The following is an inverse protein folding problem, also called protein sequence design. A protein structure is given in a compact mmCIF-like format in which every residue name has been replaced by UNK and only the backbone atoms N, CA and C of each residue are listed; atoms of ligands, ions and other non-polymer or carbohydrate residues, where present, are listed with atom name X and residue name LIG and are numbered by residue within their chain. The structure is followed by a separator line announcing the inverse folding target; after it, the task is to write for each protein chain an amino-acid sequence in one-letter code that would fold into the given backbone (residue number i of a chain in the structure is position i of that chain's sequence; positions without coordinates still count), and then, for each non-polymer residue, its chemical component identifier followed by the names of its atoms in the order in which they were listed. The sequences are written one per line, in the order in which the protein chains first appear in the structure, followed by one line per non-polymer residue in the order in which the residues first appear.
data_IF_808539626281
#
_entry.id   IF_808539626281
#
_cell.length_a   1.000
_cell.length_b   1.000
_cell.length_c   1.000
_cell.angle_alpha   90.00
_cell.angle_beta   90.00
_cell.angle_gamma   90.00
#
_symmetry.space_group_name_H-M   'P 1'
#
loop_
_entity.id
_entity.type
_entity.pdbx_description
1 polymer ?
#
# COMPACT_ATOMS: atom_id res chain seq x y z
N UNK A 1 17.18 9.53 -2.80
CA UNK A 1 17.32 8.50 -1.81
C UNK A 1 16.33 7.32 -1.53
N UNK A 2 16.21 6.37 -1.61
CA UNK A 2 15.15 4.95 -1.70
C UNK A 2 15.70 4.37 -0.40
N UNK A 3 14.41 4.81 0.50
CA UNK A 3 14.49 4.39 1.78
C UNK A 3 14.59 3.12 2.54
N UNK A 4 14.26 1.99 1.26
CA UNK A 4 13.97 0.75 0.94
C UNK A 4 14.63 -0.42 -0.09
N UNK A 5 16.23 -0.22 -0.74
CA UNK A 5 16.80 -0.24 -1.98
C UNK A 5 16.21 -1.55 -2.18
N UNK A 6 15.90 -1.97 -3.30
CA UNK A 6 15.75 -3.14 -3.59
C UNK A 6 14.56 -4.07 -2.62
N UNK A 7 13.89 -3.83 -1.67
CA UNK A 7 12.72 -4.54 -0.67
C UNK A 7 11.62 -3.97 -0.79
N UNK A 8 11.31 -2.46 -1.90
CA UNK A 8 10.16 -2.57 -1.60
C UNK A 8 9.84 -1.44 -2.77
N UNK A 9 8.84 -1.88 -3.81
CA UNK A 9 8.30 -1.60 -4.94
C UNK A 9 7.24 -0.43 -4.30
N UNK A 10 7.69 1.15 -4.73
CA UNK A 10 6.18 2.07 -4.27
C UNK A 10 5.75 1.80 -5.80
N UNK A 11 4.29 1.54 -5.74
CA UNK A 11 3.41 2.43 -7.36
C UNK A 11 2.01 2.79 -6.47
N UNK A 12 1.86 4.27 -7.46
CA UNK A 12 0.40 4.71 -7.68
C UNK A 12 -0.41 4.31 -8.67
N UNK A 13 -1.40 3.73 -7.97
CA UNK A 13 -2.50 3.29 -8.92
C UNK A 13 -3.81 3.93 -8.69
N UNK A 14 -4.60 4.41 -9.97
CA UNK A 14 -4.79 5.78 -10.29
C UNK A 14 -6.84 4.64 -9.70
N UNK A 15 -7.61 5.42 -8.96
CA UNK A 15 -8.78 4.59 -8.62
C UNK A 15 -9.98 4.93 -9.61
N UNK A 16 -9.33 6.12 -10.41
CA UNK A 16 -10.47 6.44 -11.77
C UNK A 16 -10.81 5.64 -12.60
N UNK A 17 -9.94 4.92 -13.13
CA UNK A 17 -9.85 4.07 -14.26
C UNK A 17 -10.52 2.53 -13.79
N UNK A 18 -11.65 1.79 -14.44
CA UNK A 18 -12.57 0.81 -14.02
C UNK A 18 -11.44 -0.52 -13.73
N UNK A 19 -10.05 -0.31 -14.54
CA UNK A 19 -9.64 -1.62 -14.10
C UNK A 19 -8.70 -1.39 -12.47
N UNK A 20 -8.65 -0.41 -12.12
CA UNK A 20 -8.09 0.01 -10.70
C UNK A 20 -9.46 0.02 -9.57
N UNK A 21 -10.72 0.68 -10.26
CA UNK A 21 -12.01 0.67 -9.52
C UNK A 21 -11.94 -0.82 -8.74
N UNK A 22 -11.88 -1.44 -9.66
CA UNK A 22 -12.22 -3.34 -9.13
C UNK A 22 -11.07 -3.80 -8.36
N UNK A 23 -9.98 -3.59 -8.57
CA UNK A 23 -8.61 -3.93 -7.71
C UNK A 23 -8.84 -3.41 -6.47
N UNK A 24 -9.23 -1.80 -6.35
CA UNK A 24 -9.23 -0.98 -5.02
C UNK A 24 -10.66 -1.76 -4.03
N UNK A 25 -11.71 -2.09 -4.56
CA UNK A 25 -13.12 -2.45 -4.02
C UNK A 25 -12.57 -3.86 -3.35
N UNK A 26 -11.96 -4.75 -4.33
CA UNK A 26 -11.65 -6.46 -3.87
C UNK A 26 -10.82 -5.98 -2.64
N UNK A 27 -10.08 -4.68 -2.41
CA UNK A 27 -8.92 -4.46 -1.24
C UNK A 27 -9.51 -3.99 -0.27
N UNK A 28 -11.19 -3.44 -0.42
CA UNK A 28 -11.84 -2.95 0.64
C UNK A 28 -12.14 -1.54 0.63
N UNK A 29 -11.63 -0.83 -0.47
CA UNK A 29 -10.98 0.96 -0.20
C UNK A 29 -12.06 1.61 -0.95
N UNK A 30 -13.02 2.08 -0.41
CA UNK A 30 -14.01 3.41 -0.49
C UNK A 30 -13.80 4.44 -2.36
N UNK A 31 -12.45 4.49 -1.70
CA UNK A 31 -12.39 5.68 -2.77
C UNK A 31 -10.49 6.01 -3.36
N UNK A 32 -10.16 5.55 -2.05
CA UNK A 32 -8.72 6.09 -1.62
C UNK A 32 -8.37 5.39 -0.34
N UNK A 33 -6.35 4.92 -0.63
CA UNK A 33 -6.23 4.28 0.67
C UNK A 33 -4.88 4.10 0.26
N UNK A 34 -3.87 3.30 1.39
CA UNK A 34 -2.50 3.02 0.83
C UNK A 34 -2.44 1.24 1.68
N UNK A 35 -2.05 0.36 0.76
CA UNK A 35 -1.44 -1.42 1.07
C UNK A 35 0.00 -1.67 0.75
N UNK A 36 0.17 -1.88 1.73
CA UNK A 36 1.32 -3.13 1.66
C UNK A 36 1.01 -4.37 1.30
N UNK A 37 1.17 -4.82 0.27
CA UNK A 37 1.39 -5.99 -0.42
C UNK A 37 2.49 -6.90 -0.51
N UNK A 38 2.70 -8.01 -0.24
CA UNK A 38 4.05 -9.10 -0.18
C UNK A 38 3.49 -9.59 -2.25
N UNK A 39 4.49 -9.87 -2.62
CA UNK A 39 5.17 -10.02 -4.03
C UNK A 39 4.05 -11.21 -4.14
N UNK A 40 3.68 -12.34 -3.39
CA UNK A 40 2.55 -13.24 -3.78
C UNK A 40 0.84 -12.55 -3.61
N UNK A 41 0.78 -11.08 -3.63
CA UNK A 41 -0.26 -10.68 -3.71
C UNK A 41 -1.35 -10.33 -2.04
N UNK A 42 -0.40 -11.01 -1.23
CA UNK A 42 -0.82 -11.32 0.26
C UNK A 42 -0.79 -10.07 0.85
N UNK A 43 -2.35 -9.01 1.15
CA UNK A 43 -2.38 -7.91 1.93
C UNK A 43 -1.70 -7.96 2.91
N UNK A 44 -0.51 -7.30 3.58
CA UNK A 44 0.39 -7.15 4.77
C UNK A 44 -0.16 -5.87 5.80
N UNK A 45 -0.57 -5.11 5.15
CA UNK A 45 -1.08 -4.02 5.67
C UNK A 45 -2.06 -2.99 4.62
N UNK A 46 -3.07 -2.56 5.60
CA UNK A 46 -3.82 -1.65 4.68
C UNK A 46 -4.24 -0.33 5.72
N UNK A 47 -4.63 0.60 4.87
CA UNK A 47 -5.39 1.94 5.82
C UNK A 47 -6.00 2.39 4.71
N UNK A 48 -7.68 2.51 4.92
CA UNK A 48 -8.67 2.64 4.21
C UNK A 48 -8.59 3.89 4.91
N UNK A 49 -7.85 5.24 4.29
CA UNK A 49 -8.89 6.51 4.79
C UNK A 49 -8.13 7.87 4.21
N UNK A 50 -8.63 9.17 3.87
CA UNK A 50 -7.56 10.08 3.95
C UNK A 50 -6.32 11.21 4.59
N UNK A 51 -6.27 10.39 6.11
CA UNK A 51 -5.11 10.76 6.57
C UNK A 51 -3.75 9.44 7.01
N UNK A 52 -3.44 9.33 5.33
CA UNK A 52 -2.33 8.25 5.79
C UNK A 52 -1.30 8.94 6.08
N UNK A 53 -0.47 8.49 7.09
CA UNK A 53 0.83 9.16 7.68
C UNK A 53 2.01 8.24 7.09
N UNK A 54 2.70 8.72 6.21
CA UNK A 54 3.99 8.59 6.17
C UNK A 54 4.80 7.69 7.07
N UNK A 55 4.37 8.00 8.45
CA UNK A 55 5.12 7.28 9.75
C UNK A 55 4.72 5.75 9.66
N UNK A 56 3.14 5.95 9.43
CA UNK A 56 3.06 4.70 9.90
C UNK A 56 3.09 3.69 8.78
N UNK A 57 3.45 3.91 7.40
CA UNK A 57 4.10 3.14 6.12
C UNK A 57 5.29 2.43 6.78
N UNK A 58 6.38 3.66 7.36
CA UNK A 58 7.57 3.51 7.51
C UNK A 58 7.58 2.43 8.57
N UNK A 59 6.67 2.66 10.00
CA UNK A 59 6.56 1.69 10.92
C UNK A 59 6.12 0.32 10.83
N UNK A 60 4.69 0.20 9.58
CA UNK A 60 4.47 -0.73 9.00
C UNK A 60 5.72 -1.77 8.57
N UNK A 61 6.94 -1.13 7.45
CA UNK A 61 7.29 -1.80 6.60
C UNK A 61 8.44 -2.02 7.72
N UNK A 62 8.94 -0.71 8.26
CA UNK A 62 10.10 -1.83 9.50
C UNK A 62 9.98 -2.46 9.91
N UNK A 63 9.03 -3.22 10.36
CA UNK A 63 8.11 -4.12 11.27
C UNK A 63 8.31 -5.60 10.89
N UNK A 64 7.98 -5.95 9.32
CA UNK A 64 8.07 -6.48 8.39
C UNK A 64 8.94 -7.24 7.31
N UNK A 65 10.25 -6.09 7.22
CA UNK A 65 11.45 -6.06 6.67
C UNK A 65 12.84 -6.21 7.54
N UNK A 66 12.23 -6.45 8.71
CA UNK A 66 13.28 -7.17 10.11
C UNK A 66 14.39 -5.88 10.60
N UNK A 67 13.72 -4.86 10.61
CA UNK A 67 14.38 -3.49 11.53
C UNK A 67 14.10 -3.69 13.01
#
# INVERSE_FOLDING_TARGET
MEEFPGKVKSENVDATTPEAAKAIKELGFKNHGLVIRAQNGKVLWKEPDHQVKIEDVRAALRKRLGG
#
